data_IF_473945327206
#
_entry.id   IF_473945327206
#
_cell.length_a   1.000
_cell.length_b   1.000
_cell.length_c   1.000
_cell.angle_alpha   90.00
_cell.angle_beta   90.00
_cell.angle_gamma   90.00
#
_symmetry.space_group_name_H-M   'P 1'
#
loop_
_entity.id
_entity.type
_entity.pdbx_description
1 polymer ?
#
# COMPACT_ATOMS: atom_id res chain seq x y z
N UNK A 1 25.11 -37.82 6.09
CA UNK A 1 23.61 -37.90 6.94
C UNK A 1 23.43 -36.58 7.77
N UNK A 2 23.38 -35.90 7.18
CA UNK A 2 22.79 -34.68 8.00
C UNK A 2 20.84 -34.43 7.80
N UNK A 3 20.92 -35.27 9.12
CA UNK A 3 18.97 -34.52 9.20
C UNK A 3 18.98 -33.10 9.86
N UNK A 4 18.70 -32.37 9.24
CA UNK A 4 18.20 -30.99 9.37
C UNK A 4 16.81 -31.15 9.94
N UNK A 5 16.88 -31.06 11.24
CA UNK A 5 15.50 -31.00 12.18
C UNK A 5 15.00 -29.95 11.44
N UNK A 6 13.44 -30.11 11.03
CA UNK A 6 12.72 -29.23 10.81
C UNK A 6 12.21 -28.92 12.38
N UNK A 7 12.70 -27.33 12.96
CA UNK A 7 11.93 -27.04 14.18
C UNK A 7 10.49 -26.54 14.01
N UNK A 8 9.55 -27.54 14.10
CA UNK A 8 8.45 -27.11 14.44
C UNK A 8 8.35 -26.47 15.71
N UNK A 9 8.29 -25.14 15.66
CA UNK A 9 7.48 -24.28 16.44
C UNK A 9 6.14 -25.03 17.16
N UNK A 10 6.07 -25.52 18.42
CA UNK A 10 5.56 -26.09 19.40
C UNK A 10 4.26 -24.92 19.76
N UNK A 11 3.25 -24.85 19.03
CA UNK A 11 2.46 -24.26 19.09
C UNK A 11 1.96 -24.17 20.35
N UNK A 12 1.64 -23.69 21.05
CA UNK A 12 0.55 -23.19 22.29
C UNK A 12 -0.63 -23.84 22.21
N UNK A 13 -1.25 -24.46 22.74
CA UNK A 13 -2.67 -25.43 22.93
C UNK A 13 -3.13 -25.19 23.78
N UNK A 14 -4.64 -24.25 23.85
CA UNK A 14 -5.26 -23.79 24.97
C UNK A 14 -6.25 -24.71 24.98
N UNK A 15 -6.42 -25.32 25.94
CA UNK A 15 -7.78 -26.31 26.23
C UNK A 15 -8.76 -26.22 25.94
N UNK A 16 -9.54 -26.15 24.84
CA UNK A 16 -11.45 -25.86 24.59
C UNK A 16 -11.87 -25.80 25.34
N UNK A 17 -12.45 -24.88 26.19
CA UNK A 17 -13.43 -24.81 27.58
C UNK A 17 -14.37 -24.13 27.44
N UNK A 18 -14.83 -23.47 26.01
CA UNK A 18 -16.05 -22.13 25.58
C UNK A 18 -17.64 -22.65 25.54
N UNK A 19 -17.33 -24.14 25.79
CA UNK A 19 -18.95 -24.88 26.06
C UNK A 19 -19.13 -24.41 27.54
N UNK A 20 -18.60 -24.25 28.45
CA UNK A 20 -18.86 -24.19 29.65
C UNK A 20 -19.45 -22.39 29.71
N UNK A 21 -20.43 -22.74 30.75
CA UNK A 21 -21.25 -21.47 30.26
C UNK A 21 -20.70 -20.51 31.73
N UNK A 22 -19.87 -21.18 32.05
CA UNK A 22 -19.06 -20.07 33.24
C UNK A 22 -18.10 -19.00 32.84
N UNK A 23 -17.29 -18.54 34.24
CA UNK A 23 -16.44 -17.47 33.76
C UNK A 23 -15.07 -18.37 33.50
N UNK A 24 -15.16 -19.64 33.45
CA UNK A 24 -13.72 -20.60 32.97
C UNK A 24 -13.89 -20.31 31.21
N UNK A 25 -15.43 -20.49 30.59
CA UNK A 25 -15.57 -20.81 29.26
C UNK A 25 -15.29 -19.44 28.84
N UNK A 26 -15.64 -18.43 29.30
CA UNK A 26 -15.51 -17.10 28.63
C UNK A 26 -13.80 -16.30 28.62
N UNK A 27 -13.31 -17.09 29.56
CA UNK A 27 -11.41 -16.50 30.01
C UNK A 27 -11.39 -17.65 28.98
N UNK A 28 -11.30 -18.90 28.84
CA UNK A 28 -11.11 -20.17 27.64
C UNK A 28 -10.83 -19.40 26.20
N UNK A 29 -11.93 -18.75 25.73
CA UNK A 29 -12.66 -18.45 24.43
C UNK A 29 -11.72 -17.24 24.44
N UNK A 30 -11.71 -16.05 25.63
CA UNK A 30 -10.77 -14.76 25.31
C UNK A 30 -9.39 -15.34 25.22
N UNK A 31 -8.41 -16.58 25.91
CA UNK A 31 -7.16 -16.41 26.04
C UNK A 31 -7.13 -17.37 24.35
N UNK A 32 -7.86 -18.33 24.12
CA UNK A 32 -7.69 -18.87 22.78
C UNK A 32 -7.45 -17.94 21.48
N UNK A 33 -8.76 -16.76 21.27
CA UNK A 33 -8.20 -15.56 20.71
C UNK A 33 -7.48 -14.90 20.84
N UNK A 34 -7.09 -14.47 21.69
CA UNK A 34 -5.71 -13.79 22.47
C UNK A 34 -4.30 -14.58 21.68
N UNK A 35 -4.14 -15.85 21.77
CA UNK A 35 -2.85 -16.76 21.02
C UNK A 35 -3.33 -17.31 19.34
N UNK A 36 -3.79 -17.04 19.25
CA UNK A 36 -4.72 -17.08 17.90
C UNK A 36 -4.19 -15.34 16.86
N UNK A 37 -4.52 -14.47 17.55
CA UNK A 37 -3.77 -13.72 17.02
C UNK A 37 -2.54 -12.81 17.01
N UNK A 38 -1.89 -13.75 18.12
CA UNK A 38 -0.42 -13.17 18.59
C UNK A 38 0.40 -14.56 17.30
N UNK A 39 0.00 -15.48 17.49
CA UNK A 39 0.64 -16.51 16.28
C UNK A 39 -0.17 -16.07 14.78
N UNK A 40 -0.71 -15.51 14.34
CA UNK A 40 -1.18 -14.60 13.02
C UNK A 40 -0.01 -13.68 13.20
N UNK A 41 0.27 -12.81 14.30
CA UNK A 41 1.09 -11.53 14.26
C UNK A 41 2.91 -12.37 13.64
N UNK A 42 3.09 -13.21 14.35
CA UNK A 42 3.77 -13.85 13.62
C UNK A 42 4.22 -14.88 12.81
N UNK A 43 3.38 -15.47 12.26
CA UNK A 43 3.00 -15.77 10.72
C UNK A 43 3.42 -14.43 9.93
N UNK A 44 2.66 -13.34 10.69
CA UNK A 44 2.44 -11.96 8.88
C UNK A 44 3.89 -11.24 9.35
N UNK A 45 4.75 -11.62 10.37
CA UNK A 45 6.05 -10.84 10.59
C UNK A 45 7.27 -11.91 9.92
N UNK A 46 7.26 -12.75 9.81
CA UNK A 46 7.81 -13.89 9.97
C UNK A 46 8.01 -13.62 8.09
N UNK A 47 6.90 -13.80 7.70
CA UNK A 47 6.77 -13.69 5.97
C UNK A 47 6.97 -12.30 5.68
N UNK A 48 6.76 -11.06 6.69
CA UNK A 48 7.25 -9.82 6.19
C UNK A 48 8.66 -9.77 5.97
N UNK A 49 9.26 -10.27 6.54
CA UNK A 49 10.96 -10.37 6.77
C UNK A 49 11.20 -11.15 5.60
N UNK A 50 10.62 -12.71 5.22
CA UNK A 50 11.26 -13.15 4.24
C UNK A 50 10.76 -12.37 2.75
N UNK A 51 9.58 -11.91 2.61
CA UNK A 51 9.38 -10.77 1.88
C UNK A 51 10.19 -9.51 1.49
N UNK A 52 10.87 -8.68 2.49
CA UNK A 52 11.78 -7.73 2.59
C UNK A 52 13.14 -8.53 2.23
N UNK A 53 14.03 -9.81 2.78
CA UNK A 53 14.58 -10.70 2.15
C UNK A 53 14.98 -10.36 0.34
N UNK A 54 14.06 -11.01 0.25
CA UNK A 54 13.70 -11.10 -1.39
C UNK A 54 13.50 -10.37 -2.19
N UNK A 55 12.57 -8.92 -1.63
CA UNK A 55 12.96 -7.44 -2.39
C UNK A 55 14.18 -7.01 -2.36
N UNK A 56 14.98 -7.08 -1.18
CA UNK A 56 16.36 -6.51 -1.17
C UNK A 56 17.57 -7.38 -2.18
N UNK A 57 17.24 -8.73 -1.91
CA UNK A 57 18.20 -9.20 -3.00
C UNK A 57 17.97 -9.01 -4.58
N UNK A 58 16.51 -9.01 -5.07
CA UNK A 58 16.75 -8.34 -6.43
C UNK A 58 17.48 -7.83 -6.75
N UNK A 59 17.15 -6.10 -6.49
CA UNK A 59 18.18 -5.38 -7.25
C UNK A 59 19.59 -4.86 -6.76
N UNK A 60 19.99 -6.11 -5.41
CA UNK A 60 21.76 -5.92 -4.97
C UNK A 60 22.15 -7.35 -5.80
N UNK A 61 21.32 -8.01 -6.52
CA UNK A 61 21.91 -9.22 -7.51
C UNK A 61 22.12 -8.44 -9.04
N UNK A 62 20.97 -7.65 -9.18
CA UNK A 62 21.20 -6.51 -10.28
C UNK A 62 21.95 -5.43 -10.28
N UNK A 63 22.87 -4.84 -9.50
CA UNK A 63 23.69 -4.34 -8.90
C UNK A 63 24.92 -5.02 -8.98
N UNK A 64 25.20 -6.43 -8.51
CA UNK A 64 26.25 -7.01 -8.98
C UNK A 64 26.88 -7.37 -10.26
N UNK A 65 25.79 -7.24 -11.12
CA UNK A 65 26.03 -8.17 -12.32
C UNK A 65 26.40 -6.89 -12.93
N UNK A 66 25.45 -5.70 -12.67
CA UNK A 66 25.73 -4.63 -13.56
C UNK A 66 27.69 -4.14 -13.46
N UNK A 67 27.99 -3.82 -12.45
CA UNK A 67 29.21 -3.53 -11.53
C UNK A 67 30.43 -4.66 -12.08
N UNK A 68 30.18 -6.11 -12.46
CA UNK A 68 30.78 -6.93 -12.58
C UNK A 68 30.62 -6.64 -14.16
N UNK A 69 29.56 -6.51 -15.11
CA UNK A 69 29.83 -6.01 -16.50
C UNK A 69 30.95 -4.92 -16.90
N UNK A 70 30.12 -3.79 -16.02
CA UNK A 70 31.24 -2.92 -16.36
C UNK A 70 32.55 -2.68 -15.80
N UNK A 71 33.08 -3.48 -15.62
CA UNK A 71 34.45 -4.15 -15.68
C UNK A 71 35.28 -4.19 -16.96
N UNK A 72 34.42 -4.83 -17.69
CA UNK A 72 34.48 -5.27 -18.93
C UNK A 72 34.20 -4.55 -20.37
N UNK A 73 33.47 -3.87 -20.19
CA UNK A 73 32.69 -2.75 -21.17
C UNK A 73 33.29 -2.21 -21.53
N UNK A 74 33.76 -1.93 -22.58
CA UNK A 74 35.05 -0.89 -23.36
C UNK A 74 33.84 0.17 -24.05
N UNK A 75 33.04 0.06 -24.44
CA UNK A 75 31.80 1.39 -25.64
C UNK A 75 31.55 2.75 -24.47
N UNK A 76 31.58 3.46 -24.50
CA UNK A 76 31.06 4.48 -23.68
C UNK A 76 29.50 4.74 -23.26
N UNK A 77 28.41 4.29 -24.15
CA UNK A 77 27.43 4.06 -24.12
C UNK A 77 26.65 2.84 -23.72
N UNK A 78 27.33 1.81 -23.67
CA UNK A 78 27.22 0.81 -22.78
C UNK A 78 27.84 1.10 -21.16
N UNK A 79 28.68 1.79 -20.78
CA UNK A 79 29.10 2.14 -19.81
C UNK A 79 27.76 3.12 -18.78
N UNK A 80 27.61 4.04 -19.62
CA UNK A 80 26.26 4.91 -19.26
C UNK A 80 24.84 4.50 -19.29
N UNK A 81 24.84 3.32 -19.85
CA UNK A 81 23.95 2.20 -19.59
C UNK A 81 23.66 1.58 -18.24
N UNK A 82 24.98 1.13 -18.12
CA UNK A 82 25.29 0.31 -17.25
C UNK A 82 24.91 1.06 -15.54
N UNK A 83 25.98 2.46 -16.04
CA UNK A 83 25.49 3.26 -14.70
C UNK A 83 24.18 4.15 -14.62
N UNK A 84 23.38 4.22 -15.68
CA UNK A 84 21.64 4.02 -15.33
C UNK A 84 21.21 3.02 -14.35
N UNK A 85 21.62 1.71 -15.08
CA UNK A 85 21.01 0.90 -14.31
C UNK A 85 21.01 0.45 -12.86
N UNK A 86 22.77 1.18 -12.12
CA UNK A 86 23.22 1.28 -10.77
C UNK A 86 22.72 2.33 -10.18
N UNK A 87 22.31 3.27 -10.68
CA UNK A 87 21.84 3.96 -10.39
C UNK A 87 20.05 4.51 -9.47
N UNK A 88 19.30 3.85 -10.70
CA UNK A 88 18.10 3.28 -10.67
C UNK A 88 18.11 2.12 -9.77
N UNK A 89 18.75 1.12 -9.75
CA UNK A 89 19.31 0.21 -8.24
C UNK A 89 19.16 0.52 -6.87
N UNK A 90 19.93 1.39 -7.04
CA UNK A 90 20.39 2.66 -5.59
C UNK A 90 19.30 3.37 -5.09
N UNK A 91 18.71 3.90 -5.71
CA UNK A 91 17.34 4.80 -5.21
C UNK A 91 16.38 4.09 -5.24
N UNK A 92 16.07 2.58 -5.44
CA UNK A 92 15.22 1.45 -5.38
C UNK A 92 15.44 0.90 -4.16
N UNK A 93 16.94 0.59 -3.85
CA UNK A 93 17.08 0.11 -2.22
C UNK A 93 17.16 1.32 -1.25
N UNK A 94 17.71 2.87 -1.60
CA UNK A 94 16.82 3.90 -0.71
C UNK A 94 15.53 3.64 -0.10
N UNK A 95 14.49 3.90 -1.20
CA UNK A 95 13.11 4.13 -0.94
C UNK A 95 12.82 2.49 -0.21
N UNK A 96 13.06 1.28 -0.48
CA UNK A 96 12.55 0.21 0.37
C UNK A 96 13.09 0.38 1.30
N UNK A 97 14.41 0.95 2.31
CA UNK A 97 14.91 0.73 2.96
C UNK A 97 13.96 1.93 4.16
N UNK A 98 13.21 2.66 3.27
CA UNK A 98 12.62 4.37 3.80
C UNK A 98 11.15 3.39 4.31
N UNK A 99 10.84 2.71 3.25
CA UNK A 99 9.13 2.13 3.30
C UNK A 99 9.09 1.07 4.03
N UNK A 100 9.94 0.15 4.50
CA UNK A 100 10.38 -0.56 5.28
C UNK A 100 10.30 -0.01 6.89
N UNK A 101 10.93 0.57 6.60
CA UNK A 101 11.73 1.76 8.32
C UNK A 101 10.40 2.31 8.68
N UNK A 102 9.19 2.75 7.96
CA UNK A 102 7.54 3.43 7.92
C UNK A 102 7.32 2.46 8.11
N UNK A 103 6.77 1.25 7.18
CA UNK A 103 5.73 0.33 7.95
C UNK A 103 6.36 -0.70 9.63
N UNK A 104 7.38 -0.84 9.62
CA UNK A 104 7.82 -1.04 11.20
C UNK A 104 7.16 -0.13 12.50
N UNK A 105 7.31 0.86 11.50
CA UNK A 105 7.02 2.13 12.70
C UNK A 105 5.39 2.25 12.82
N UNK A 106 4.65 2.33 12.04
CA UNK A 106 3.38 2.26 12.09
C UNK A 106 2.53 1.07 13.23
N UNK A 107 2.84 0.10 13.67
CA UNK A 107 1.93 -0.63 13.92
C UNK A 107 2.10 -0.22 15.70
N UNK A 108 3.68 0.32 16.15
CA UNK A 108 3.86 0.63 17.43
C UNK A 108 3.33 2.72 17.76
N UNK A 109 3.03 3.20 16.38
CA UNK A 109 2.63 4.70 16.66
C UNK A 109 0.69 4.69 16.47
N UNK A 110 0.22 3.44 15.64
CA UNK A 110 -1.10 3.41 15.74
C UNK A 110 -1.88 3.06 16.75
N UNK A 111 -0.80 2.30 18.31
CA UNK A 111 -1.11 1.71 18.91
C UNK A 111 -0.81 3.01 20.12
N UNK A 112 -0.14 4.17 19.90
CA UNK A 112 0.14 5.11 20.84
C UNK A 112 -0.11 6.12 21.11
N UNK A 113 -0.14 6.63 19.65
CA UNK A 113 -0.80 7.95 19.10
C UNK A 113 -2.22 8.00 19.47
N UNK A 114 -2.73 9.15 20.05
CA UNK A 114 -4.21 9.29 20.58
C UNK A 114 -4.79 9.94 19.18
N UNK A 115 -6.15 9.42 18.64
CA UNK A 115 -6.64 10.30 17.90
C UNK A 115 -7.41 11.17 18.02
N UNK A 116 -7.33 12.46 17.28
CA UNK A 116 -7.75 13.48 17.50
C UNK A 116 -8.56 14.03 16.23
N UNK A 117 -9.80 14.75 16.24
CA UNK A 117 -10.54 14.74 15.44
C UNK A 117 -9.94 16.24 14.51
N UNK A 118 -9.58 15.84 12.94
CA UNK A 118 -9.42 16.97 12.43
C UNK A 118 -10.42 17.20 10.94
N UNK A 119 -9.93 18.42 10.48
CA UNK A 119 -10.94 18.67 9.12
C UNK A 119 -10.27 17.61 8.14
N UNK A 120 -11.46 16.50 7.44
CA UNK A 120 -10.46 16.16 6.17
C UNK A 120 -11.01 16.93 4.97
N UNK A 121 -11.47 17.17 4.89
CA UNK A 121 -11.65 18.41 3.22
C UNK A 121 -10.43 19.20 3.12
N UNK A 122 -9.96 20.08 4.47
CA UNK A 122 -8.49 20.73 4.74
C UNK A 122 -7.47 20.20 4.18
N UNK A 123 -7.76 19.06 4.97
CA UNK A 123 -5.93 18.15 4.38
C UNK A 123 -6.36 17.91 3.23
N UNK A 124 -7.32 17.08 2.42
CA UNK A 124 -7.29 17.11 1.32
C UNK A 124 -6.90 17.98 -0.10
N UNK A 125 -7.44 19.35 0.56
CA UNK A 125 -7.12 20.10 -0.47
C UNK A 125 -5.82 20.90 0.02
N UNK A 126 -5.69 20.32 0.77
CA UNK A 126 -3.84 20.80 0.62
C UNK A 126 -2.61 19.27 0.16
N UNK A 127 -3.57 18.30 0.06
CA UNK A 127 -2.69 17.56 -0.79
C UNK A 127 -2.68 17.79 -2.51
N UNK A 128 -4.14 18.12 -2.45
CA UNK A 128 -4.73 18.42 -3.80
C UNK A 128 -4.01 19.67 -4.40
N UNK A 129 -3.79 20.18 -3.75
CA UNK A 129 -3.09 21.51 -4.42
C UNK A 129 -1.71 21.35 -4.67
N UNK A 130 -0.85 20.76 -3.87
CA UNK A 130 0.72 20.12 -3.87
C UNK A 130 0.86 18.85 -5.01
N UNK A 131 -0.04 18.02 -4.71
CA UNK A 131 0.19 16.87 -5.93
C UNK A 131 -0.56 17.33 -7.36
N UNK A 132 -1.77 18.10 -6.74
CA UNK A 132 -1.97 18.16 -8.62
C UNK A 132 -1.42 19.39 -9.30
N UNK A 133 -0.19 20.39 -8.36
CA UNK A 133 1.01 20.76 -9.22
C UNK A 133 1.48 19.74 -10.33
N UNK A 134 2.21 18.82 -9.20
CA UNK A 134 3.10 17.45 -10.03
C UNK A 134 2.48 17.08 -10.87
N UNK A 135 1.50 16.39 -11.11
CA UNK A 135 0.04 16.00 -12.26
C UNK A 135 0.42 16.50 -13.08
N UNK A 136 0.08 18.00 -13.29
CA UNK A 136 -0.14 19.30 -14.00
C UNK A 136 0.89 19.16 -15.03
N UNK A 137 2.06 19.26 -14.18
CA UNK A 137 3.67 19.05 -14.67
C UNK A 137 4.30 17.50 -15.83
N UNK A 138 3.04 16.94 -15.53
CA UNK A 138 3.39 15.75 -16.48
C UNK A 138 2.11 15.55 -17.56
N UNK A 139 1.31 16.59 -17.54
CA UNK A 139 0.16 16.76 -18.79
C UNK A 139 -1.07 16.38 -18.42
N UNK A 140 -1.06 15.67 -16.93
CA UNK A 140 -2.40 14.90 -16.90
C UNK A 140 -3.38 15.99 -16.22
N UNK A 141 -4.64 16.28 -16.43
CA UNK A 141 -5.43 16.69 -16.45
C UNK A 141 -6.37 16.45 -14.49
N UNK A 142 -5.69 17.62 -13.91
CA UNK A 142 -6.30 16.86 -12.29
C UNK A 142 -7.37 17.74 -11.85
N UNK A 143 -8.04 16.82 -11.49
CA UNK A 143 -9.64 17.34 -10.79
C UNK A 143 -9.72 17.07 -9.70
N UNK A 144 -9.63 17.97 -8.55
CA UNK A 144 -10.74 18.41 -7.37
C UNK A 144 -11.66 18.51 -6.93
N UNK A 145 -12.50 17.52 -6.66
CA UNK A 145 -13.89 17.69 -6.67
C UNK A 145 -14.54 17.23 -5.02
N UNK A 146 -13.96 18.53 -4.02
CA UNK A 146 -14.42 18.52 -2.70
C UNK A 146 -15.90 19.32 -1.84
N UNK A 147 -16.19 18.95 -1.10
CA UNK A 147 -17.32 19.49 -0.56
C UNK A 147 -17.26 20.62 0.27
N UNK A 148 -17.66 21.68 0.24
CA UNK A 148 -17.88 23.05 0.58
C UNK A 148 -17.85 23.08 2.43
N UNK A 149 -18.23 22.00 2.59
CA UNK A 149 -18.47 22.43 4.12
C UNK A 149 -17.24 20.70 4.97
N UNK A 150 -16.91 21.77 5.98
CA UNK A 150 -15.93 20.71 6.93
C UNK A 150 -16.47 19.65 6.73
N UNK A 151 -15.50 18.17 6.61
CA UNK A 151 -16.14 16.68 7.34
C UNK A 151 -14.79 16.46 8.48
N UNK A 152 -15.31 16.39 9.64
CA UNK A 152 -14.26 16.27 10.72
C UNK A 152 -14.57 15.07 10.89
N UNK A 153 -13.63 13.93 10.75
CA UNK A 153 -12.83 12.89 11.72
C UNK A 153 -12.11 12.29 12.19
N UNK A 154 -12.58 11.67 13.43
CA UNK A 154 -11.76 11.06 14.31
C UNK A 154 -10.65 10.17 13.77
N UNK A 155 -9.32 10.61 14.35
CA UNK A 155 -8.14 10.07 13.51
C UNK A 155 -6.60 10.45 13.83
N UNK A 156 -5.91 9.26 13.11
CA UNK A 156 -3.99 10.14 12.97
C UNK A 156 -4.47 10.97 11.88
N UNK A 157 -4.18 11.98 11.78
CA UNK A 157 -4.21 13.26 10.44
C UNK A 157 -2.99 12.68 9.68
N UNK A 158 -1.65 12.97 10.13
CA UNK A 158 -0.69 12.41 9.14
C UNK A 158 -0.30 11.04 8.58
N UNK A 159 -1.34 9.81 9.19
CA UNK A 159 -1.53 8.84 9.00
C UNK A 159 -2.59 8.73 7.51
N UNK A 160 -3.63 9.59 7.82
CA UNK A 160 -5.03 9.48 7.31
C UNK A 160 -3.87 10.00 5.41
N UNK A 161 -3.18 11.44 6.09
CA UNK A 161 -2.77 11.87 4.68
C UNK A 161 -2.19 10.81 3.69
N UNK A 162 -1.14 10.42 4.29
CA UNK A 162 -0.19 9.59 3.49
C UNK A 162 -0.91 8.40 3.29
N UNK A 163 -2.33 8.02 3.45
CA UNK A 163 -2.96 7.20 2.55
C UNK A 163 -3.78 7.76 1.33
N UNK A 164 -3.53 8.97 1.29
CA UNK A 164 -4.28 9.69 -0.06
C UNK A 164 -3.33 10.40 -0.58
N UNK A 165 -1.93 10.54 -0.10
CA UNK A 165 -0.38 10.88 -1.12
C UNK A 165 -0.34 9.39 -1.66
N UNK A 166 -0.65 8.20 -0.83
CA UNK A 166 0.02 6.85 -1.72
C UNK A 166 -0.79 6.86 -2.67
N UNK A 167 -2.15 6.91 -2.52
CA UNK A 167 -2.69 6.80 -3.77
C UNK A 167 -3.14 7.63 -4.58
N UNK A 168 -2.89 9.09 -4.34
CA UNK A 168 -2.54 10.17 -5.19
C UNK A 168 -1.34 9.84 -6.28
N UNK A 169 -0.40 9.26 -5.30
CA UNK A 169 1.21 9.62 -6.50
C UNK A 169 1.21 8.45 -6.96
N UNK A 170 0.17 7.28 -6.91
CA UNK A 170 0.15 5.62 -7.66
C UNK A 170 -1.00 6.18 -8.63
N UNK A 171 -1.93 7.00 -8.72
CA UNK A 171 -2.80 7.30 -9.78
C UNK A 171 -1.97 7.99 -10.78
N UNK A 172 -1.11 9.31 -10.34
CA UNK A 172 -0.14 10.25 -11.10
C UNK A 172 1.00 9.04 -12.09
N UNK A 173 1.07 8.29 -11.17
CA UNK A 173 2.30 6.90 -12.05
C UNK A 173 1.85 6.22 -12.37
N UNK A 174 0.60 6.08 -13.31
CA UNK A 174 -0.26 5.20 -14.04
C UNK A 174 -0.21 6.22 -15.21
N UNK A 175 -0.78 7.10 -14.73
CA UNK A 175 -1.24 8.32 -15.75
C UNK A 175 -0.13 8.66 -16.73
N UNK A 176 -0.18 9.26 -17.79
CA UNK A 176 -0.26 9.44 -19.43
C UNK A 176 0.17 11.02 -19.64
N UNK A 177 0.93 11.49 -20.53
CA UNK A 177 0.20 13.09 -21.07
C UNK A 177 -1.55 12.63 -21.72
N UNK A 178 -2.03 13.49 -21.07
CA UNK A 178 -3.28 13.28 -22.09
C UNK A 178 -4.53 12.94 -20.65
N UNK A 179 -3.70 12.25 -19.81
CA UNK A 179 -4.87 11.27 -18.89
C UNK A 179 -5.17 12.06 -17.87
N UNK A 180 -6.38 11.79 -17.20
CA UNK A 180 -6.95 12.68 -16.20
C UNK A 180 -7.18 12.07 -14.67
N UNK A 181 -6.77 12.96 -13.87
CA UNK A 181 -6.80 12.39 -12.31
C UNK A 181 -8.09 13.11 -11.72
N UNK A 182 -9.13 12.47 -10.70
CA UNK A 182 -10.23 12.98 -9.94
C UNK A 182 -9.96 12.38 -8.95
N UNK A 183 -10.28 13.39 -7.43
CA UNK A 183 -10.11 13.30 -6.33
C UNK A 183 -11.11 13.62 -6.08
N UNK A 184 -12.35 13.21 -5.10
CA UNK A 184 -13.36 14.14 -4.51
C UNK A 184 -13.70 12.69 -3.30
N UNK A 185 -14.50 13.84 -2.59
CA UNK A 185 -15.41 13.11 -1.41
C UNK A 185 -16.76 13.72 -1.12
N UNK A 186 -17.55 12.45 -0.16
CA UNK A 186 -18.73 12.48 -0.39
C UNK A 186 -19.08 12.35 1.10
N UNK A 187 -19.87 12.57 1.73
CA UNK A 187 -20.47 12.45 3.48
C UNK A 187 -21.71 12.03 3.12
N UNK A 188 -21.68 10.68 3.09
CA UNK A 188 -23.01 9.60 3.70
C UNK A 188 -23.38 8.97 4.65
N UNK A 189 -24.03 9.64 5.66
CA UNK A 189 -24.99 9.13 6.85
C UNK A 189 -23.92 9.07 8.29
N UNK A 190 -23.55 7.89 8.39
CA UNK A 190 -21.93 7.97 9.45
C UNK A 190 -20.66 7.91 8.78
N UNK A 191 -20.48 7.67 7.48
CA UNK A 191 -19.41 7.68 7.10
C UNK A 191 -18.96 9.00 5.80
N UNK A 192 -17.90 8.81 5.51
CA UNK A 192 -17.06 9.81 4.33
C UNK A 192 -16.15 8.60 3.09
N UNK A 193 -17.00 8.79 2.28
CA UNK A 193 -16.35 8.08 1.07
C UNK A 193 -15.39 9.49 0.42
N UNK A 194 -13.95 9.08 0.58
CA UNK A 194 -12.83 9.36 -0.79
C UNK A 194 -12.56 8.40 -1.53
N UNK A 195 -12.41 9.20 -2.84
CA UNK A 195 -12.47 8.42 -4.16
C UNK A 195 -11.27 8.90 -5.15
N UNK A 196 -9.90 7.91 -5.64
CA UNK A 196 -9.18 8.70 -6.02
C UNK A 196 -8.92 7.80 -7.37
N UNK A 197 -9.84 8.65 -8.27
CA UNK A 197 -10.54 7.68 -9.97
C UNK A 197 -9.12 8.44 -10.88
N UNK A 198 -8.36 7.63 -12.26
CA UNK A 198 -7.77 7.64 -12.86
C UNK A 198 -8.36 7.46 -14.61
N UNK A 199 -7.80 7.84 -15.03
CA UNK A 199 -7.92 7.65 -16.87
C UNK A 199 -6.68 6.55 -17.21
N UNK A 200 -6.28 5.60 -16.65
CA UNK A 200 -4.73 4.96 -17.06
C UNK A 200 -5.32 3.49 -17.50
N UNK A 201 -4.35 2.94 -17.13
CA UNK A 201 -4.44 1.60 -18.20
C UNK A 201 -5.50 0.75 -17.22
N UNK A 202 -6.01 1.22 -16.34
CA UNK A 202 -7.30 -0.20 -14.86
C UNK A 202 -5.92 -0.98 -14.66
N UNK A 203 -6.75 -1.72 -13.59
CA UNK A 203 -5.99 -3.22 -12.86
C UNK A 203 -6.45 -4.39 -13.68
N UNK A 204 -5.56 -5.04 -14.06
CA UNK A 204 -5.83 -6.33 -14.02
C UNK A 204 -6.43 -7.42 -12.95
N UNK A 205 -8.09 -7.78 -13.64
CA UNK A 205 -9.08 -8.63 -12.69
C UNK A 205 -8.24 -9.45 -12.12
N UNK A 206 -7.11 -10.15 -12.08
CA UNK A 206 -6.63 -10.78 -11.60
C UNK A 206 -5.92 -10.45 -10.11
N UNK A 207 -5.91 -8.63 -10.21
CA UNK A 207 -4.68 -7.87 -9.63
C UNK A 207 -5.68 -7.33 -8.66
N UNK A 208 -7.10 -7.16 -8.90
CA UNK A 208 -7.89 -6.09 -7.62
C UNK A 208 -7.67 -6.65 -6.74
N UNK A 209 -7.81 -8.02 -6.04
CA UNK A 209 -7.82 -8.68 -4.88
C UNK A 209 -6.30 -8.88 -4.39
N UNK A 210 -5.02 -8.95 -5.35
CA UNK A 210 -3.67 -8.56 -4.63
C UNK A 210 -2.83 -7.30 -4.42
N UNK A 211 -3.52 -6.08 -5.19
CA UNK A 211 -2.72 -5.04 -5.26
C UNK A 211 -2.58 -4.50 -3.64
N UNK A 212 -3.37 -4.79 -2.67
CA UNK A 212 -3.58 -4.53 -1.56
C UNK A 212 -2.29 -5.38 -0.26
N UNK A 213 -1.51 -6.58 -1.09
CA UNK A 213 -0.37 -7.33 -0.69
C UNK A 213 0.67 -6.85 -0.63
N UNK A 214 1.76 -6.78 0.46
CA UNK A 214 3.48 -6.05 0.08
C UNK A 214 3.82 -6.95 -0.59
N UNK A 215 4.34 -5.75 -1.41
CA UNK A 215 5.06 -6.19 -2.23
C UNK A 215 4.83 -6.59 -3.56
N UNK A 216 3.41 -6.53 -3.56
CA UNK A 216 2.79 -7.01 -5.04
C UNK A 216 2.81 -5.65 -5.97
N UNK A 217 2.94 -5.62 -7.15
CA UNK A 217 3.70 -5.09 -8.48
C UNK A 217 3.14 -5.87 -9.76
N UNK A 218 2.59 -5.48 -11.03
CA UNK A 218 2.23 -5.71 -12.27
C UNK A 218 3.08 -5.08 -13.13
N UNK A 219 4.31 -4.29 -13.10
CA UNK A 219 4.79 -3.21 -13.69
C UNK A 219 5.63 -4.22 -14.26
N UNK A 220 6.46 -4.34 -15.42
CA UNK A 220 7.62 -4.64 -16.30
C UNK A 220 8.55 -3.78 -15.43
N UNK A 221 9.97 -4.83 -14.95
CA UNK A 221 10.85 -4.42 -14.05
C UNK A 221 11.37 -2.87 -14.59
N UNK A 222 11.20 -2.90 -16.13
CA UNK A 222 11.91 -1.64 -16.50
C UNK A 222 10.93 -0.69 -16.42
N UNK A 223 10.10 0.07 -15.68
CA UNK A 223 9.00 0.26 -15.21
C UNK A 223 9.34 0.68 -13.41
N UNK A 224 9.75 -0.01 -13.00
CA UNK A 224 9.81 -0.18 -11.37
C UNK A 224 10.19 0.95 -10.54
N UNK A 225 10.70 1.94 -11.28
CA UNK A 225 11.42 3.01 -11.12
C UNK A 225 10.73 3.85 -9.18
N UNK A 226 9.36 4.21 -9.50
CA UNK A 226 8.90 4.78 -8.13
C UNK A 226 8.16 4.33 -7.36
N UNK A 227 7.91 3.16 -7.28
CA UNK A 227 6.92 2.15 -5.63
C UNK A 227 7.37 0.77 -5.39
N UNK A 228 7.47 0.87 -3.96
CA UNK A 228 8.08 -0.33 -3.45
C UNK A 228 7.42 -1.56 -3.22
N UNK A 229 6.12 -1.38 -3.52
CA UNK A 229 5.16 -2.15 -3.15
C UNK A 229 4.42 -2.47 -2.11
N UNK A 230 4.83 -1.50 -1.56
CA UNK A 230 4.25 -1.81 0.02
C UNK A 230 3.35 -0.34 0.27
N UNK A 231 3.35 0.93 -0.54
CA UNK A 231 2.35 1.88 -0.04
C UNK A 231 0.80 1.73 0.32
N UNK A 232 0.08 0.68 -1.32
CA UNK A 232 -0.98 0.26 -0.77
C UNK A 232 -1.32 -0.55 0.28
N UNK A 233 -0.49 -1.85 0.56
CA UNK A 233 -0.37 -2.27 2.00
C UNK A 233 -0.40 -1.59 3.05
N UNK A 234 -0.04 -0.62 3.04
CA UNK A 234 0.16 0.32 4.57
C UNK A 234 -0.79 1.05 4.37
N UNK A 235 -1.15 1.80 3.38
CA UNK A 235 -2.80 2.40 3.02
C UNK A 235 -4.13 1.65 3.67
N UNK A 236 -3.70 0.25 3.63
CA UNK A 236 -4.92 -0.36 3.96
C UNK A 236 -5.09 -0.86 5.44
N UNK A 237 -3.74 -1.18 5.94
CA UNK A 237 -3.45 -1.00 7.45
C UNK A 237 -3.83 0.35 8.40
N UNK A 238 -3.77 1.44 7.76
CA UNK A 238 -3.83 2.61 7.87
C UNK A 238 -5.24 2.97 8.55
N UNK A 239 -6.02 2.13 7.02
CA UNK A 239 -7.64 2.76 7.02
C UNK A 239 -8.18 1.55 8.11
N UNK A 240 -8.05 0.42 8.00
CA UNK A 240 -7.88 -1.10 9.15
C UNK A 240 -8.29 -0.64 9.90
N UNK A 241 -7.17 -0.14 10.89
CA UNK A 241 -6.61 0.84 11.83
C UNK A 241 -7.56 1.67 12.75
N UNK A 242 -7.90 2.75 11.63
CA UNK A 242 -8.85 3.48 11.99
C UNK A 242 -10.65 3.30 11.66
N UNK A 243 -10.85 1.63 11.80
CA UNK A 243 -11.99 1.57 11.83
C UNK A 243 -12.75 1.15 10.31
N UNK A 244 -12.10 2.04 9.11
CA UNK A 244 -12.11 2.52 8.03
C UNK A 244 -12.13 1.11 6.61
N UNK A 245 -12.87 1.18 5.90
CA UNK A 245 -12.44 0.35 4.76
C UNK A 245 -11.74 1.03 3.41
N UNK A 246 -11.19 0.19 2.63
CA UNK A 246 -10.65 0.48 1.80
C UNK A 246 -10.46 -0.56 0.52
N UNK A 247 -10.97 -0.31 -1.11
CA UNK A 247 -10.79 -0.84 -2.07
C UNK A 247 -10.69 -0.56 -2.96
N UNK A 248 -10.22 -0.94 -4.47
CA UNK A 248 -10.13 -0.62 -5.88
C UNK A 248 -11.50 -1.60 -6.74
N UNK A 249 -11.06 -0.96 -7.60
CA UNK A 249 -12.06 -1.20 -8.71
C UNK A 249 -11.52 -0.70 -10.28
N UNK A 250 -12.25 -1.42 -11.28
CA UNK A 250 -12.23 -0.84 -12.55
C UNK A 250 -13.30 0.52 -12.91
N UNK A 251 -12.82 1.24 -13.88
CA UNK A 251 -14.19 2.42 -14.35
C UNK A 251 -14.14 1.59 -15.65
N UNK A 252 -15.53 0.97 -15.95
CA UNK A 252 -15.89 0.47 -17.25
C UNK A 252 -17.32 1.42 -17.96
N UNK A 253 -17.14 1.11 -19.40
CA UNK A 253 -18.41 2.17 -20.19
C UNK A 253 -19.26 1.33 -20.01
N UNK A 254 -19.93 0.39 -19.13
CA UNK A 254 -20.69 -0.06 -18.50
C UNK A 254 -20.98 -1.03 -17.39
N UNK A 255 -21.28 -1.25 -16.28
CA UNK A 255 -21.39 -1.77 -15.47
C UNK A 255 -21.40 -3.50 -15.92
N UNK A 256 -22.66 -3.19 -16.91
CA UNK A 256 -23.36 -4.62 -17.37
C UNK A 256 -22.17 -5.79 -18.26
N UNK A 257 -21.44 -4.99 -18.86
CA UNK A 257 -20.31 -5.77 -19.40
C UNK A 257 -19.06 -5.54 -19.06
N UNK A 258 -18.55 -6.81 -18.11
CA UNK A 258 -17.09 -6.99 -17.13
C UNK A 258 -16.38 -7.53 -18.10
N UNK A 259 -16.38 -7.77 -19.39
CA UNK A 259 -15.34 -8.21 -20.02
C UNK A 259 -14.76 -7.01 -21.23
N UNK A 260 -15.52 -5.82 -21.02
CA UNK A 260 -15.01 -4.87 -21.50
C UNK A 260 -13.90 -4.36 -20.73
N UNK A 261 -12.92 -3.59 -21.51
CA UNK A 261 -11.25 -2.86 -21.46
C UNK A 261 -11.79 -1.82 -20.10
N UNK A 262 -11.14 -1.76 -19.11
CA UNK A 262 -10.90 -0.41 -18.32
C UNK A 262 -10.96 0.69 -18.93
N UNK A 263 -11.48 1.78 -18.83
CA UNK A 263 -11.26 3.27 -18.57
C UNK A 263 -10.78 4.07 -17.69
N UNK A 264 -10.09 3.48 -17.22
CA UNK A 264 -9.11 3.43 -15.68
C UNK A 264 -9.35 3.13 -13.86
N UNK A 265 -9.16 3.24 -13.08
CA UNK A 265 -8.80 2.66 -11.93
C UNK A 265 -9.79 3.58 -10.92
N UNK A 266 -10.32 3.19 -10.16
CA UNK A 266 -10.98 3.58 -8.25
C UNK A 266 -10.38 3.26 -7.49
N UNK A 267 -9.94 4.00 -6.72
CA UNK A 267 -9.61 3.78 -5.21
C UNK A 267 -10.42 4.34 -4.40
N UNK A 268 -11.34 3.89 -3.59
CA UNK A 268 -11.98 4.36 -2.68
C UNK A 268 -11.59 4.11 -0.66
N UNK A 269 -11.92 5.04 -0.02
CA UNK A 269 -11.82 4.99 0.96
C UNK A 269 -12.88 5.70 2.18
N UNK A 270 -13.61 4.44 2.45
CA UNK A 270 -14.34 4.98 3.20
C UNK A 270 -14.16 5.03 5.07
N UNK A 271 -13.99 5.66 5.73
CA UNK A 271 -14.27 6.29 7.15
C UNK A 271 -15.12 6.89 7.46
N UNK A 272 -15.42 6.25 8.80
CA UNK A 272 -16.55 6.52 9.99
C UNK A 272 -16.04 8.13 10.27
N UNK A 273 -17.47 8.49 10.85
CA UNK A 273 -17.69 9.85 11.00
C UNK A 273 -18.37 10.08 12.56
#
# INVERSE_FOLDING_TARGET
RNSRTKGTSRRIRIPDLTARPDEIGRLSGALRGMVTALYNRIDSNEQFAADVAHEIKNPLASLRSAVGTLRLVKKEEQREQLLDVIEHDVRRLDRLVSDISNASRLDSELVKEEEEPFDLVRMLDNLNQYLGEDARTKGIDYIADMPREPIVVQGLEARLAQVFVNLITNAISFCEDGDAIRVWARKRENRVLVVVEDTGPGIPDEALTKIFKRFYSQRPQEHFGNNSGLGLAISKQIVEAHGGVIWAENIRPTEADITSEPLGARFVVGLQL
#
